data_IF_952547068121
#
_entry.id   IF_952547068121
#
_cell.length_a   1.000
_cell.length_b   1.000
_cell.length_c   1.000
_cell.angle_alpha   90.00
_cell.angle_beta   90.00
_cell.angle_gamma   90.00
#
_symmetry.space_group_name_H-M   'P 1'
#
loop_
_entity.id
_entity.type
_entity.pdbx_description
1 polymer ?
#
# COMPACT_ATOMS: atom_id res chain seq x y z
N UNK A 1 -10.63 12.18 -19.10
CA UNK A 1 -11.39 11.50 -18.48
C UNK A 1 -11.06 11.31 -16.83
N UNK A 2 -11.94 10.88 -15.89
CA UNK A 2 -11.70 10.49 -14.63
C UNK A 2 -10.76 9.58 -14.28
N UNK A 3 -11.11 8.35 -15.33
CA UNK A 3 -10.62 6.97 -15.69
C UNK A 3 -9.36 7.14 -15.70
N UNK A 4 -8.68 8.33 -16.86
CA UNK A 4 -7.66 8.32 -17.41
C UNK A 4 -6.88 9.50 -16.39
N UNK A 5 -7.44 10.07 -15.62
CA UNK A 5 -6.55 10.77 -14.10
C UNK A 5 -6.32 9.96 -12.88
N UNK A 6 -7.12 8.65 -13.13
CA UNK A 6 -6.64 7.78 -12.02
C UNK A 6 -6.11 7.22 -12.32
N UNK A 7 -5.60 6.76 -13.63
CA UNK A 7 -4.75 5.67 -14.05
C UNK A 7 -3.52 6.33 -14.05
N UNK A 8 -3.53 7.38 -14.55
CA UNK A 8 -1.86 8.57 -14.75
C UNK A 8 -1.26 8.17 -12.86
N UNK A 9 -2.03 8.54 -12.07
CA UNK A 9 -1.47 8.55 -10.72
C UNK A 9 -1.20 7.16 -10.30
N UNK A 10 -1.49 6.42 -10.84
CA UNK A 10 -1.14 4.73 -10.24
C UNK A 10 -0.68 4.15 -11.49
N UNK A 11 0.68 4.42 -12.07
CA UNK A 11 0.72 3.22 -13.11
C UNK A 11 2.20 2.92 -12.78
N UNK A 12 2.19 1.77 -13.08
CA UNK A 12 4.30 1.67 -12.96
C UNK A 12 5.15 2.38 -14.06
N UNK A 13 6.26 2.65 -13.45
CA UNK A 13 7.36 3.42 -14.00
C UNK A 13 8.69 3.33 -13.43
N UNK A 14 9.75 4.17 -14.28
CA UNK A 14 11.10 3.60 -13.83
C UNK A 14 11.09 3.77 -12.39
N UNK A 15 12.09 2.87 -11.81
CA UNK A 15 12.21 2.52 -10.21
C UNK A 15 10.60 1.87 -9.33
N UNK A 16 10.01 1.92 -9.83
CA UNK A 16 8.73 1.98 -9.24
C UNK A 16 7.90 0.63 -10.38
N UNK A 17 8.48 -0.57 -10.78
CA UNK A 17 7.88 -1.48 -11.16
C UNK A 17 6.62 -1.94 -10.97
N UNK A 18 6.25 -2.14 -10.18
CA UNK A 18 5.17 -3.10 -9.45
C UNK A 18 4.44 -1.78 -9.24
N UNK A 19 3.18 -1.49 -9.37
CA UNK A 19 2.31 -0.74 -8.76
C UNK A 19 0.97 -0.79 -9.37
N UNK A 20 -0.13 -0.98 -8.37
CA UNK A 20 -1.96 -1.29 -8.54
C UNK A 20 -2.26 -0.67 -7.51
N UNK A 21 -3.66 -0.67 -8.54
CA UNK A 21 -5.00 -0.10 -8.17
C UNK A 21 -5.95 -0.61 -7.35
N UNK A 22 -5.88 -1.72 -7.50
CA UNK A 22 -6.38 -3.02 -7.16
C UNK A 22 -5.92 -4.20 -6.48
N UNK A 23 -6.44 -5.19 -6.56
CA UNK A 23 -5.29 -6.40 -5.87
C UNK A 23 -4.44 -6.96 -7.24
N UNK A 24 -3.90 -8.09 -6.49
CA UNK A 24 -2.91 -8.68 -7.51
C UNK A 24 -3.04 -10.41 -7.13
N UNK A 25 -1.82 -11.24 -7.60
CA UNK A 25 -1.89 -12.74 -8.14
C UNK A 25 -1.25 -12.87 -6.60
N UNK A 26 -2.26 -13.29 -5.64
CA UNK A 26 -1.36 -14.03 -4.76
C UNK A 26 -0.60 -15.29 -4.20
N UNK A 27 0.04 -15.51 -5.81
CA UNK A 27 0.66 -16.39 -5.63
C UNK A 27 2.45 -15.69 -5.98
N UNK A 28 2.12 -14.19 -6.03
CA UNK A 28 3.79 -13.64 -5.94
C UNK A 28 3.43 -12.75 -4.90
N UNK A 29 4.68 -12.27 -4.28
CA UNK A 29 4.77 -11.57 -3.05
C UNK A 29 4.71 -10.13 -3.02
N UNK A 30 4.75 -9.75 -4.40
CA UNK A 30 4.14 -7.99 -4.49
C UNK A 30 2.50 -8.12 -4.78
N UNK A 31 1.86 -9.09 -5.50
CA UNK A 31 0.18 -9.16 -5.75
C UNK A 31 -0.25 -9.85 -4.80
N UNK A 32 0.55 -10.45 -3.49
CA UNK A 32 -0.39 -11.04 -2.13
C UNK A 32 0.08 -9.22 -1.15
N UNK A 33 0.80 -8.44 -1.64
CA UNK A 33 0.99 -7.36 -0.70
C UNK A 33 -0.71 -6.15 -1.50
N UNK A 34 -0.39 -6.52 -2.68
CA UNK A 34 -1.75 -5.70 -3.32
C UNK A 34 -2.69 -5.73 -3.16
N UNK A 35 -2.83 -7.16 -2.89
CA UNK A 35 -4.16 -7.98 -2.49
C UNK A 35 -4.62 -7.46 -0.90
N UNK A 36 -3.63 -7.29 -0.04
CA UNK A 36 -3.81 -7.27 1.04
C UNK A 36 -4.43 -5.84 1.33
N UNK A 37 -4.26 -4.72 0.66
CA UNK A 37 -4.41 -3.42 0.73
C UNK A 37 -5.75 -3.26 -0.10
N UNK A 38 -6.27 -3.95 -0.74
CA UNK A 38 -7.16 -3.65 -1.65
C UNK A 38 -8.85 -4.54 -0.30
N UNK A 39 -8.35 -5.68 0.36
CA UNK A 39 -8.86 -5.82 1.53
C UNK A 39 -9.05 -4.49 2.44
N UNK A 40 -8.29 -3.73 2.56
CA UNK A 40 -7.87 -2.20 3.68
C UNK A 40 -8.68 -1.53 3.06
N UNK A 41 -8.44 -0.76 1.67
CA UNK A 41 -9.20 0.33 1.21
C UNK A 41 -10.14 0.17 0.72
N UNK A 42 -10.46 -1.13 -0.30
CA UNK A 42 -11.59 -1.45 -1.23
C UNK A 42 -13.10 -2.54 -0.53
N UNK A 43 -12.61 -3.93 0.28
CA UNK A 43 -13.33 -4.41 0.60
C UNK A 43 -13.55 -3.94 2.20
N UNK A 44 -12.80 -3.55 2.79
CA UNK A 44 -13.00 -3.01 3.89
C UNK A 44 -12.86 -4.05 4.72
N UNK A 45 -12.52 -5.28 4.71
CA UNK A 45 -12.52 -6.35 5.31
C UNK A 45 -11.46 -6.59 6.21
N UNK A 46 -11.80 -6.86 7.61
CA UNK A 46 -10.77 -7.21 8.36
C UNK A 46 -10.30 -8.99 7.94
N UNK A 47 -11.71 -9.83 8.06
CA UNK A 47 -11.19 -10.84 7.56
C UNK A 47 -10.20 -11.36 6.05
N UNK A 48 -10.28 -10.54 5.37
CA UNK A 48 -10.14 -10.67 4.26
C UNK A 48 -8.66 -10.04 4.41
N UNK A 49 -8.28 -9.44 5.02
CA UNK A 49 -6.65 -8.89 5.65
C UNK A 49 -6.04 -10.84 6.42
N UNK A 50 -6.96 -10.66 7.03
CA UNK A 50 -6.64 -11.84 8.11
C UNK A 50 -6.11 -13.45 7.28
N UNK A 51 -6.77 -13.55 6.32
CA UNK A 51 -6.39 -14.81 5.33
C UNK A 51 -5.23 -14.88 4.71
N UNK A 52 -4.61 -13.72 4.62
CA UNK A 52 -3.49 -13.38 3.36
C UNK A 52 -2.36 -13.20 4.66
N UNK A 53 -2.37 -13.06 6.23
CA UNK A 53 -1.32 -13.12 7.14
C UNK A 53 -0.90 -14.46 7.82
N UNK A 54 0.35 -14.41 8.21
CA UNK A 54 0.72 -15.93 8.89
C UNK A 54 0.92 -15.33 10.07
N UNK A 55 1.90 -16.37 10.66
CA UNK A 55 2.52 -15.88 11.86
C UNK A 55 1.61 -14.75 13.36
N UNK A 56 2.35 -14.23 14.01
CA UNK A 56 1.03 -13.49 15.03
C UNK A 56 1.28 -12.10 15.59
N UNK A 57 2.22 -11.62 14.17
CA UNK A 57 2.27 -10.29 14.50
C UNK A 57 1.37 -9.27 14.31
N UNK A 58 0.01 -9.52 13.91
CA UNK A 58 -0.94 -8.81 13.81
C UNK A 58 -2.18 -9.84 14.38
N UNK A 59 -3.28 -8.94 14.63
CA UNK A 59 -5.02 -9.45 14.81
C UNK A 59 -6.03 -9.06 14.56
N UNK A 60 -7.15 -9.79 14.47
CA UNK A 60 -8.01 -9.12 13.60
C UNK A 60 -8.65 -7.85 14.54
N UNK A 61 -8.61 -7.62 15.65
CA UNK A 61 -9.34 -6.24 16.35
C UNK A 61 -7.75 -5.36 15.84
N UNK A 62 -6.40 -5.50 15.52
CA UNK A 62 -5.72 -4.30 14.70
C UNK A 62 -6.33 -4.39 13.92
N UNK A 63 -5.84 -4.63 12.70
CA UNK A 63 -6.73 -5.03 11.33
C UNK A 63 -8.02 -3.86 11.57
N UNK A 64 -9.06 -4.31 11.96
CA UNK A 64 -10.33 -3.82 12.41
C UNK A 64 -9.81 -2.34 12.75
N UNK A 65 -9.27 -2.23 13.72
CA UNK A 65 -9.03 -0.59 14.11
C UNK A 65 -8.80 0.32 13.28
N UNK A 66 -7.63 -0.21 12.20
CA UNK A 66 -6.37 -0.04 11.00
C UNK A 66 -7.84 0.47 9.89
N UNK A 67 -8.70 -0.49 9.42
CA UNK A 67 -9.40 -0.33 8.60
C UNK A 67 -10.72 0.94 9.21
N UNK A 68 -11.01 1.04 10.37
CA UNK A 68 -11.67 2.01 10.62
C UNK A 68 -10.88 3.44 10.98
N UNK A 69 -9.77 3.44 11.01
CA UNK A 69 -9.01 4.94 10.22
C UNK A 69 -9.23 5.40 9.19
N UNK A 70 -9.44 4.47 7.99
CA UNK A 70 -9.73 4.79 6.77
C UNK A 70 -10.61 5.31 6.54
N UNK A 71 -10.86 6.95 5.73
CA UNK A 71 -11.71 7.16 5.22
C UNK A 71 -12.80 6.79 4.55
N UNK A 72 -14.13 6.86 4.89
CA UNK A 72 -15.55 5.92 4.08
C UNK A 72 -16.06 7.05 3.00
N UNK A 73 -16.34 6.70 2.16
CA UNK A 73 -16.77 7.42 0.70
C UNK A 73 -15.85 6.31 -0.24
N UNK A 74 -15.84 6.96 -1.59
CA UNK A 74 -15.43 7.24 -2.61
C UNK A 74 -13.90 7.50 -2.38
N UNK A 75 -13.25 6.47 -2.20
CA UNK A 75 -11.70 6.28 -2.05
C UNK A 75 -11.04 5.87 -3.36
N UNK A 76 -10.48 6.21 -3.84
CA UNK A 76 -8.93 5.49 -4.79
C UNK A 76 -7.82 5.34 -4.46
N UNK A 77 -6.59 4.14 -4.30
CA UNK A 77 -5.65 4.08 -3.63
C UNK A 77 -4.54 3.49 -4.71
N UNK A 78 -3.32 3.48 -4.43
CA UNK A 78 -2.29 3.07 -5.18
C UNK A 78 -1.26 2.48 -4.54
N UNK A 79 -0.92 1.28 -4.61
CA UNK A 79 -0.18 0.69 -4.07
C UNK A 79 0.97 0.05 -4.75
N UNK A 80 2.55 1.03 -4.09
CA UNK A 80 3.58 0.61 -5.06
C UNK A 80 4.62 -0.38 -4.18
N UNK A 81 5.10 -1.34 -4.79
CA UNK A 81 5.99 -2.53 -3.98
C UNK A 81 7.60 -2.09 -5.09
N UNK A 82 8.52 -1.94 -3.70
CA UNK A 82 9.83 -2.17 -3.47
C UNK A 82 10.19 -3.06 -2.87
N UNK A 83 11.03 -4.52 -3.72
CA UNK A 83 12.05 -5.07 -2.88
C UNK A 83 13.21 -4.59 -1.67
N UNK A 84 13.06 -4.80 -0.82
CA UNK A 84 14.08 -4.27 0.48
C UNK A 84 15.04 -5.85 0.67
N UNK A 85 14.83 -6.35 1.78
CA UNK A 85 16.26 -6.92 2.04
C UNK A 85 15.41 -8.39 1.15
N UNK A 86 16.24 -9.80 1.69
CA UNK A 86 15.95 -10.65 1.06
C UNK A 86 14.40 -11.21 1.97
N UNK A 87 12.83 -11.60 1.10
CA UNK A 87 11.57 -11.84 1.69
C UNK A 87 10.99 -10.36 2.26
N UNK A 88 11.50 -9.04 2.10
CA UNK A 88 11.19 -8.19 2.49
C UNK A 88 10.56 -7.19 1.47
N UNK A 89 9.63 -6.14 1.30
CA UNK A 89 9.14 -5.64 0.55
C UNK A 89 8.92 -4.26 1.00
N UNK A 90 9.17 -3.27 0.34
CA UNK A 90 8.90 -1.56 1.00
C UNK A 90 6.96 -1.48 -0.24
N UNK A 91 5.99 -1.38 0.90
CA UNK A 91 4.81 -1.14 0.53
C UNK A 91 4.47 0.32 0.99
N UNK A 92 4.12 1.25 -0.18
CA UNK A 92 3.90 2.55 0.09
C UNK A 92 2.23 2.46 -0.84
N UNK A 93 1.24 3.40 0.02
CA UNK A 93 0.18 3.04 -0.17
C UNK A 93 -0.57 4.53 -0.07
N UNK A 94 -0.90 5.04 -1.38
CA UNK A 94 -1.15 6.10 -1.35
C UNK A 94 -2.89 6.58 -1.58
N UNK A 95 -3.65 6.82 -1.03
CA UNK A 95 -5.39 7.06 -1.48
C UNK A 95 -5.45 8.16 -1.09
N UNK A 96 -6.81 8.51 -1.62
CA UNK A 96 -7.18 9.40 -2.00
C UNK A 96 -8.68 9.82 -1.73
N UNK A 97 -9.56 11.01 -2.05
CA UNK A 97 -11.16 11.00 -1.97
C UNK A 97 -11.29 11.18 -3.34
N UNK A 98 -12.02 10.88 -4.13
CA UNK A 98 -12.58 11.19 -5.73
C UNK A 98 -12.68 12.69 -6.15
N UNK A 99 -13.42 12.88 -5.06
CA UNK A 99 -14.00 14.58 -4.82
C UNK A 99 -12.91 15.59 -4.13
N UNK A 100 -11.46 15.07 -3.96
CA UNK A 100 -10.68 15.86 -3.42
C UNK A 100 -8.98 15.18 -3.85
N UNK A 101 -8.43 15.26 -4.95
CA UNK A 101 -7.69 14.58 -5.71
C UNK A 101 -6.20 14.55 -5.29
N UNK A 102 -6.36 15.87 -4.68
CA UNK A 102 -4.86 16.38 -4.50
C UNK A 102 -4.79 15.94 -2.95
N UNK A 103 -5.66 15.96 -2.25
CA UNK A 103 -5.34 15.19 -0.97
C UNK A 103 -5.10 14.03 -0.60
N UNK A 104 -3.52 13.52 -0.81
CA UNK A 104 -3.13 12.30 -0.61
C UNK A 104 -2.58 11.89 0.99
N UNK A 105 -3.01 10.67 1.21
CA UNK A 105 -2.50 10.33 1.94
C UNK A 105 -1.98 9.51 2.18
N UNK A 106 -0.41 9.38 2.72
CA UNK A 106 0.82 7.77 2.79
C UNK A 106 1.16 7.20 3.59
N UNK A 107 0.71 5.69 3.60
CA UNK A 107 0.96 4.91 4.74
C UNK A 107 2.41 4.58 3.89
N UNK A 108 3.26 4.00 4.55
CA UNK A 108 4.60 2.88 4.06
C UNK A 108 4.79 1.86 5.39
N UNK A 109 5.28 0.65 4.74
CA UNK A 109 5.60 -0.42 5.82
C UNK A 109 6.35 -1.17 4.85
N UNK A 110 7.37 -1.68 5.51
CA UNK A 110 8.10 -2.92 5.35
C UNK A 110 7.10 -4.25 5.84
N UNK A 111 7.11 -5.54 4.49
CA UNK A 111 6.65 -6.55 5.19
C UNK A 111 7.52 -7.59 4.52
N UNK A 112 6.97 -8.73 5.41
CA UNK A 112 7.85 -9.93 5.39
C UNK A 112 7.11 -10.89 4.70
N UNK A 113 7.19 -11.68 3.61
CA UNK A 113 6.19 -12.40 3.03
C UNK A 113 7.01 -14.15 2.56
N UNK A 114 6.69 -15.01 2.96
CA UNK A 114 7.04 -16.11 2.54
C UNK A 114 5.77 -17.28 2.32
N UNK A 115 6.65 -18.71 1.82
CA UNK A 115 5.57 -19.41 1.84
C UNK A 115 6.04 -20.34 3.12
N UNK A 116 4.17 -20.60 3.20
CA UNK A 116 4.72 -21.22 4.60
C UNK A 116 3.50 -22.59 3.60
N UNK A 117 4.63 -23.84 4.24
CA UNK A 117 3.90 -25.27 4.08
C UNK A 117 2.70 -25.63 3.93
N UNK A 118 1.60 -25.87 2.90
CA UNK A 118 0.41 -26.27 2.91
C UNK A 118 -0.42 -25.26 2.76
N UNK A 119 0.06 -23.68 2.66
CA UNK A 119 -1.05 -22.53 2.74
C UNK A 119 -0.29 -21.99 1.56
N UNK A 120 0.91 -21.77 1.21
CA UNK A 120 1.37 -21.34 0.18
C UNK A 120 2.06 -19.60 0.54
N UNK A 121 1.69 -18.66 -0.35
CA UNK A 121 2.24 -17.59 0.38
C UNK A 121 1.25 -16.68 1.37
N UNK A 122 2.71 -16.33 2.36
CA UNK A 122 1.53 -15.21 3.58
C UNK A 122 2.42 -14.51 4.01
N UNK A 123 2.33 -13.08 4.90
CA UNK A 123 2.48 -12.14 4.84
C UNK A 123 2.37 -12.41 6.38
N UNK A 124 3.71 -12.24 7.14
CA UNK A 124 4.33 -12.96 8.23
C UNK A 124 5.21 -12.34 9.37
N UNK A 125 5.36 -10.86 8.76
CA UNK A 125 6.12 -9.96 9.27
C UNK A 125 5.75 -8.18 9.30
N UNK A 126 5.75 -7.29 9.77
CA UNK A 126 5.77 -6.04 9.26
C UNK A 126 7.14 -4.79 10.38
N UNK A 127 7.58 -4.32 9.55
CA UNK A 127 8.19 -3.48 10.53
C UNK A 127 8.28 -2.15 9.95
N UNK A 128 8.19 -1.05 10.60
CA UNK A 128 8.23 0.66 9.83
C UNK A 128 9.26 1.11 9.00
N UNK A 129 9.04 1.41 8.46
CA UNK A 129 10.33 1.99 7.24
C UNK A 129 11.10 3.45 7.07
N UNK A 130 11.24 4.08 8.55
CA UNK A 130 11.27 5.76 8.49
C UNK A 130 12.33 6.18 7.47
N UNK A 131 13.32 5.92 6.82
CA UNK A 131 14.07 6.04 5.64
C UNK A 131 13.21 6.67 4.71
N UNK A 132 12.61 5.44 3.87
CA UNK A 132 11.25 6.10 2.88
C UNK A 132 10.60 7.16 3.44
N UNK A 133 9.75 7.05 4.06
CA UNK A 133 8.93 7.83 5.11
C UNK A 133 9.68 9.46 4.84
N UNK A 134 11.11 9.36 5.41
CA UNK A 134 11.70 10.66 4.97
C UNK A 134 11.97 11.02 3.77
N UNK A 135 12.31 9.86 2.54
CA UNK A 135 12.51 10.59 1.79
C UNK A 135 11.10 11.08 0.88
N UNK A 136 10.47 10.46 1.34
CA UNK A 136 9.06 10.34 0.57
C UNK A 136 8.77 12.25 1.11
N UNK A 137 8.17 12.89 2.35
CA UNK A 137 8.62 13.91 2.76
C UNK A 137 9.29 15.25 2.94
N UNK A 138 10.66 14.34 2.41
CA UNK A 138 11.88 15.79 1.60
C UNK A 138 11.12 15.85 0.12
N UNK A 139 10.80 14.98 -0.68
CA UNK A 139 10.24 15.35 -2.47
C UNK A 139 8.95 15.77 -1.96
N UNK A 140 8.51 16.02 -1.20
CA UNK A 140 7.05 16.58 -0.80
C UNK A 140 7.04 18.33 -0.43
N UNK A 141 8.26 18.35 0.31
CA UNK A 141 8.82 19.73 0.62
C UNK A 141 9.39 20.77 -0.56
N UNK A 142 10.31 19.68 -1.27
CA UNK A 142 10.59 20.24 -2.59
C UNK A 142 9.88 20.89 -3.41
N UNK A 143 8.86 20.08 -3.84
CA UNK A 143 7.72 19.84 -4.54
C UNK A 143 7.12 21.48 -4.04
N UNK A 144 6.64 21.50 -2.70
CA UNK A 144 6.38 22.85 -2.55
C UNK A 144 7.05 24.13 -2.65
N UNK A 145 8.18 24.34 -2.32
CA UNK A 145 9.38 25.17 -2.32
C UNK A 145 9.23 25.64 -3.92
N UNK A 146 9.08 24.62 -4.88
CA UNK A 146 9.09 24.99 -6.83
C UNK A 146 8.20 25.74 -6.87
N UNK A 147 6.89 25.30 -6.25
CA UNK A 147 5.23 25.76 -6.54
C UNK A 147 5.59 27.42 -5.95
N UNK A 148 6.43 27.15 -4.80
CA UNK A 148 6.11 28.39 -4.29
C UNK A 148 7.13 29.82 -4.85
N UNK A 149 7.95 29.53 -5.53
CA UNK A 149 9.20 29.99 -6.27
C UNK A 149 8.51 30.43 -7.63
N UNK A 150 7.69 30.14 -8.38
CA UNK A 150 7.03 29.99 -9.40
C UNK A 150 5.87 30.63 -9.35
#
# INVERSE_FOLDING_TARGET
>A
SPTDAAQKWCTPHSGNPYVSSKGGDTSTPEGILATMEQQYFGARSADGVMALVGGDWTDINDVSNAIAGIPTGSIEWCTTIRPAESGWYTVIVDSRKKNTPDDVTTWVGDYHVETIPGEGLRIIDMRPNPTVVQELKHKELKHKEADAGA
#
